data_IF_869731031493
#
_entry.id   IF_869731031493
#
_cell.length_a   1.000
_cell.length_b   1.000
_cell.length_c   1.000
_cell.angle_alpha   90.00
_cell.angle_beta   90.00
_cell.angle_gamma   90.00
#
_symmetry.space_group_name_H-M   'P 1'
#
loop_
_entity.id
_entity.type
_entity.pdbx_description
1 polymer ?
#
# COMPACT_ATOMS: atom_id res chain seq x y z
N UNK A 1 -6.38 -13.43 7.93
CA UNK A 1 -5.59 -12.49 6.48
C UNK A 1 -6.80 -11.62 6.17
N UNK A 2 -6.27 -10.07 6.25
CA UNK A 2 -6.81 -9.14 5.57
C UNK A 2 -6.17 -8.69 4.44
N UNK A 3 -5.06 -9.04 4.07
CA UNK A 3 -4.26 -8.77 3.14
C UNK A 3 -5.06 -8.11 1.92
N UNK A 4 -5.72 -9.49 1.11
CA UNK A 4 -6.75 -8.74 -0.42
C UNK A 4 -7.69 -7.95 -0.18
N UNK A 5 -8.28 -7.67 1.02
CA UNK A 5 -9.26 -6.38 0.98
C UNK A 5 -8.43 -5.13 0.67
N UNK A 6 -7.44 -4.70 1.61
CA UNK A 6 -6.66 -4.06 1.38
C UNK A 6 -6.06 -4.17 0.42
N UNK A 7 -5.59 -5.02 -0.26
CA UNK A 7 -4.54 -4.92 -1.78
C UNK A 7 -5.73 -4.42 -2.91
N UNK A 8 -6.90 -4.90 -2.81
CA UNK A 8 -8.01 -4.53 -3.52
C UNK A 8 -8.66 -3.05 -3.73
N UNK A 9 -8.82 -2.54 -2.13
CA UNK A 9 -9.06 -1.06 -2.07
C UNK A 9 -7.86 -0.16 -2.61
N UNK A 10 -6.79 -0.45 -2.42
CA UNK A 10 -5.42 0.50 -2.55
C UNK A 10 -5.23 0.23 -4.24
N UNK A 11 -6.08 -1.02 -5.07
CA UNK A 11 -5.65 -0.61 -6.41
C UNK A 11 -6.67 0.04 -6.49
N UNK A 12 -8.35 -0.11 -6.59
CA UNK A 12 -9.24 0.91 -6.55
C UNK A 12 -9.06 1.96 -6.06
N UNK A 13 -7.72 2.79 -4.79
CA UNK A 13 -7.76 4.12 -5.07
C UNK A 13 -7.39 4.64 -5.57
N UNK A 14 -6.09 3.89 -6.66
CA UNK A 14 -5.23 4.53 -7.48
C UNK A 14 -5.91 4.87 -8.46
N UNK A 15 -6.80 4.15 -9.16
CA UNK A 15 -7.60 3.96 -10.36
C UNK A 15 -8.76 5.06 -9.90
N UNK A 16 -9.42 5.49 -8.57
CA UNK A 16 -10.12 6.32 -8.56
C UNK A 16 -9.07 7.81 -8.42
N UNK A 17 -7.66 7.85 -8.25
CA UNK A 17 -7.13 8.81 -8.19
C UNK A 17 -7.03 9.23 -9.61
N UNK A 18 -7.05 8.51 -10.43
CA UNK A 18 -6.68 8.45 -12.09
C UNK A 18 -7.84 8.94 -12.64
N UNK A 19 -9.11 8.49 -12.44
CA UNK A 19 -10.34 8.99 -12.76
C UNK A 19 -10.53 10.38 -12.69
N UNK A 20 -9.84 10.87 -11.16
CA UNK A 20 -10.55 12.21 -10.87
C UNK A 20 -9.49 13.41 -11.77
N UNK A 21 -8.42 12.59 -11.97
CA UNK A 21 -7.17 13.32 -12.67
C UNK A 21 -7.76 13.41 -13.85
N UNK A 22 -8.13 12.51 -14.55
CA UNK A 22 -8.89 12.43 -15.81
C UNK A 22 -9.89 13.17 -15.78
N UNK A 23 -10.86 13.49 -14.99
CA UNK A 23 -11.95 14.41 -14.93
C UNK A 23 -11.41 16.14 -14.42
N UNK A 24 -10.50 16.09 -13.90
CA UNK A 24 -9.43 17.39 -13.89
C UNK A 24 -8.85 18.00 -15.27
N UNK A 25 -9.20 17.13 -16.09
CA UNK A 25 -8.01 17.13 -17.79
C UNK A 25 -6.75 16.83 -17.46
N UNK A 26 -6.28 16.19 -16.23
CA UNK A 26 -4.83 15.43 -16.23
C UNK A 26 -5.01 14.47 -16.57
N UNK A 27 -5.52 13.70 -17.11
CA UNK A 27 -5.32 12.50 -17.90
C UNK A 27 -3.86 11.91 -17.66
N UNK A 28 -3.88 10.41 -16.71
CA UNK A 28 -2.71 9.61 -16.79
C UNK A 28 -2.24 8.68 -17.82
N UNK A 29 -0.85 8.65 -18.31
CA UNK A 29 -0.76 7.47 -19.11
C UNK A 29 -1.27 6.72 -18.80
N UNK A 30 -1.81 5.15 -19.43
CA UNK A 30 -2.39 4.01 -19.02
C UNK A 30 -1.50 2.99 -18.66
N UNK A 31 0.23 3.52 -18.65
CA UNK A 31 1.28 2.59 -18.16
C UNK A 31 1.33 2.89 -16.58
N UNK A 32 0.78 4.27 -16.41
CA UNK A 32 1.19 5.18 -14.86
C UNK A 32 -0.26 4.48 -14.27
N UNK A 33 -1.54 4.65 -14.79
CA UNK A 33 -2.84 3.75 -14.17
C UNK A 33 -2.39 2.28 -13.56
N UNK A 34 -1.36 1.43 -15.05
CA UNK A 34 -1.46 0.27 -14.18
C UNK A 34 -0.44 -0.30 -13.61
N UNK A 35 0.78 0.47 -13.55
CA UNK A 35 1.59 0.42 -12.30
C UNK A 35 1.60 1.14 -11.41
N UNK A 36 1.34 2.21 -10.94
CA UNK A 36 0.89 2.90 -10.15
C UNK A 36 -0.44 1.85 -8.96
N UNK A 37 -1.82 1.34 -10.19
CA UNK A 37 -2.84 0.59 -9.36
C UNK A 37 -1.72 -0.86 -8.75
N UNK A 38 -1.03 -1.26 -9.35
CA UNK A 38 -0.41 -2.42 -9.28
C UNK A 38 0.47 -2.20 -7.65
N UNK A 39 1.25 -0.73 -7.46
CA UNK A 39 1.81 -0.69 -6.87
C UNK A 39 1.20 -0.38 -5.80
N UNK A 40 0.26 0.57 -5.44
CA UNK A 40 -0.45 0.92 -4.41
C UNK A 40 -1.27 -0.49 -4.21
N UNK A 41 -1.65 -1.45 -4.51
CA UNK A 41 -2.21 -2.90 -4.52
C UNK A 41 -1.45 -3.59 -3.29
N UNK A 42 0.19 -3.64 -3.65
CA UNK A 42 1.39 -4.16 -3.35
C UNK A 42 1.47 -3.12 -1.72
N UNK A 43 1.36 -2.02 -1.64
CA UNK A 43 1.74 -1.17 -0.72
C UNK A 43 0.30 -1.14 0.07
N UNK A 44 -0.44 -1.38 -0.17
CA UNK A 44 -1.52 -1.35 1.09
C UNK A 44 -1.39 -2.84 1.68
N UNK A 45 -0.61 -3.75 1.88
CA UNK A 45 0.32 -4.97 2.75
C UNK A 45 1.45 -4.25 3.53
N UNK A 46 1.89 -3.19 3.24
CA UNK A 46 3.04 -2.68 3.81
C UNK A 46 2.67 -2.09 5.77
N UNK A 47 2.09 -1.86 5.66
CA UNK A 47 1.55 -1.28 7.34
C UNK A 47 1.31 -2.74 7.86
N UNK A 48 1.00 -3.95 7.53
CA UNK A 48 1.20 -5.20 8.67
C UNK A 48 2.21 -5.52 8.26
N UNK A 49 3.88 -5.19 7.93
CA UNK A 49 4.66 -5.87 7.94
C UNK A 49 5.30 -5.66 9.18
N UNK A 50 4.37 -5.43 10.50
CA UNK A 50 4.87 -5.81 11.97
C UNK A 50 4.60 -6.36 12.42
N UNK A 51 3.59 -7.38 11.28
CA UNK A 51 2.89 -8.60 12.17
C UNK A 51 3.10 -10.12 11.12
N UNK A 52 4.02 -11.00 12.32
CA UNK A 52 4.27 -12.03 11.98
C UNK A 52 2.88 -12.93 11.10
N UNK A 53 2.30 -13.10 11.37
CA UNK A 53 0.92 -13.41 10.66
C UNK A 53 1.09 -13.05 9.17
N UNK A 54 0.63 -12.19 8.88
CA UNK A 54 0.69 -11.11 8.03
C UNK A 54 1.07 -11.71 6.62
N UNK A 55 0.22 -11.52 5.28
CA UNK A 55 1.02 -11.95 4.27
C UNK A 55 2.56 -11.35 3.57
N UNK A 56 2.52 -9.93 3.96
CA UNK A 56 3.59 -9.76 3.23
C UNK A 56 5.02 -10.07 4.33
N UNK A 57 4.90 -10.16 5.95
CA UNK A 57 5.46 -10.66 6.46
C UNK A 57 6.03 -12.39 6.20
N UNK A 58 5.60 -12.95 4.95
CA UNK A 58 5.61 -14.19 4.67
C UNK A 58 5.98 -14.41 2.83
N UNK A 59 6.19 -13.63 2.04
CA UNK A 59 6.17 -13.05 0.83
C UNK A 59 7.20 -13.22 0.53
N UNK A 60 8.69 -12.79 1.29
CA UNK A 60 9.67 -13.35 0.73
C UNK A 60 10.99 -14.20 1.42
N UNK A 61 9.59 -15.23 2.41
CA UNK A 61 10.57 -16.42 3.45
C UNK A 61 11.39 -15.57 3.96
N UNK A 62 12.31 -16.16 4.49
CA UNK A 62 13.10 -15.50 5.97
C UNK A 62 13.66 -14.11 5.61
N UNK A 63 13.78 -13.51 4.22
CA UNK A 63 13.86 -12.03 4.32
C UNK A 63 12.70 -11.45 4.81
N UNK A 64 11.15 -11.46 4.89
CA UNK A 64 10.11 -11.02 5.23
C UNK A 64 10.40 -10.86 6.78
N UNK A 65 9.99 -12.09 7.17
CA UNK A 65 9.90 -12.29 8.47
C UNK A 65 11.49 -11.89 9.14
N UNK A 66 12.53 -11.62 8.81
CA UNK A 66 13.50 -11.04 9.69
C UNK A 66 13.08 -9.28 9.32
N UNK A 67 12.74 -8.90 8.56
CA UNK A 67 12.11 -7.83 8.22
C UNK A 67 11.01 -7.27 9.40
N UNK A 68 9.78 -8.03 9.34
CA UNK A 68 9.08 -7.89 10.09
C UNK A 68 9.24 -7.69 11.96
N UNK A 69 10.27 -8.84 12.22
CA UNK A 69 10.92 -8.82 13.93
C UNK A 69 11.90 -7.28 13.94
N UNK A 70 12.26 -6.93 12.82
CA UNK A 70 12.86 -5.42 12.94
C UNK A 70 11.99 -4.56 13.14
N UNK A 71 11.02 -4.27 12.15
CA UNK A 71 9.83 -3.40 12.31
C UNK A 71 9.14 -3.63 13.55
N UNK A 72 8.97 -4.81 13.75
CA UNK A 72 7.93 -4.81 14.66
C UNK A 72 8.79 -4.43 16.32
N UNK A 73 9.82 -4.72 16.33
CA UNK A 73 10.62 -4.01 17.66
C UNK A 73 11.11 -2.56 17.39
N UNK A 74 11.18 -2.00 16.08
CA UNK A 74 11.00 -0.55 16.34
C UNK A 74 10.15 -0.14 16.63
N UNK A 75 8.87 -0.46 16.11
CA UNK A 75 7.43 0.32 16.25
C UNK A 75 7.19 0.42 17.51
N UNK A 76 7.57 -0.65 18.38
CA UNK A 76 7.36 -0.91 20.12
C UNK A 76 7.99 -0.34 20.76
N UNK A 77 9.25 0.06 19.93
CA UNK A 77 10.19 1.04 21.14
C UNK A 77 10.20 2.72 20.82
N UNK A 78 9.39 2.86 19.53
CA UNK A 78 8.65 4.49 19.25
C UNK A 78 7.05 4.15 20.05
N UNK A 79 6.52 3.43 20.06
CA UNK A 79 5.37 3.22 20.54
C UNK A 79 5.52 3.56 22.27
N UNK A 80 6.56 3.00 22.88
CA UNK A 80 7.19 2.93 23.92
C UNK A 80 8.18 4.91 24.54
N UNK A 81 8.44 4.90 23.59
CA UNK A 81 9.22 6.13 23.97
C UNK A 81 8.24 7.23 23.40
N UNK A 82 7.31 7.31 23.31
CA UNK A 82 6.26 8.66 22.91
C UNK A 82 4.69 8.65 23.07
N UNK A 83 4.18 7.09 23.66
CA UNK A 83 3.33 7.10 24.50
C UNK A 83 2.87 7.90 25.49
N UNK A 84 1.47 8.87 25.38
CA UNK A 84 0.89 9.64 27.29
C UNK A 84 0.14 8.45 27.72
N UNK A 85 0.34 9.18 29.06
CA UNK A 85 -0.67 8.24 30.08
C UNK A 85 -2.42 7.87 29.99
N UNK A 86 -2.17 8.28 28.37
CA UNK A 86 -4.13 7.57 28.00
C UNK A 86 -3.95 6.08 27.43
N UNK A 87 -2.48 6.31 26.62
CA UNK A 87 -2.12 5.42 25.88
C UNK A 87 -2.44 3.84 26.46
N UNK A 88 -2.67 2.96 25.89
CA UNK A 88 -2.69 1.29 26.33
C UNK A 88 -1.66 0.89 26.52
N UNK A 89 -1.44 0.03 27.85
CA UNK A 89 -0.92 -0.69 27.19
C UNK A 89 -0.35 -1.76 26.18
N UNK A 90 0.65 -2.15 26.03
CA UNK A 90 1.07 -2.70 24.19
C UNK A 90 2.26 -3.94 24.96
N UNK A 91 2.25 -5.23 24.18
CA UNK A 91 3.21 -5.78 24.83
C UNK A 91 4.09 -6.24 23.17
N UNK A 92 3.75 -5.44 22.02
CA UNK A 92 4.49 -5.63 20.33
C UNK A 92 4.02 -4.07 19.59
N UNK A 93 4.77 -4.04 18.50
CA UNK A 93 4.93 -3.17 17.57
C UNK A 93 3.35 -3.02 16.82
N UNK A 94 2.54 -4.32 16.67
CA UNK A 94 1.59 -4.53 15.31
C UNK A 94 0.78 -3.36 15.65
N UNK A 95 0.39 -2.80 14.65
CA UNK A 95 -1.05 -1.57 14.90
C UNK A 95 -0.18 -0.12 15.53
N UNK A 96 1.64 0.02 15.40
CA UNK A 96 1.64 1.45 16.22
C UNK A 96 2.28 2.27 14.86
N UNK A 97 3.17 2.23 14.95
CA UNK A 97 4.22 2.89 13.82
C UNK A 97 4.10 2.86 12.72
N UNK A 98 3.70 1.58 11.83
CA UNK A 98 3.27 1.37 10.78
C UNK A 98 1.52 1.66 10.03
N UNK A 99 1.15 1.78 11.00
CA UNK A 99 -0.03 2.26 11.50
C UNK A 99 -0.18 3.98 10.93
N UNK A 100 0.69 4.46 10.87
CA UNK A 100 0.57 6.09 10.68
C UNK A 100 1.03 6.89 9.56
N UNK A 101 0.60 7.88 9.03
CA UNK A 101 0.43 8.44 7.93
C UNK A 101 1.67 9.53 7.78
N UNK A 102 2.92 9.36 8.85
CA UNK A 102 4.09 9.84 9.07
C UNK A 102 4.71 8.26 8.64
N UNK A 103 4.66 7.41 8.61
CA UNK A 103 5.39 5.72 8.10
C UNK A 103 4.96 5.85 6.64
N UNK A 104 3.96 6.31 6.17
CA UNK A 104 3.38 6.02 4.60
C UNK A 104 3.89 7.43 4.34
N UNK A 105 4.19 7.94 4.33
CA UNK A 105 5.46 9.11 3.96
C UNK A 105 6.79 8.57 3.89
N UNK A 106 7.26 8.62 4.67
CA UNK A 106 8.17 8.06 5.13
C UNK A 106 8.89 7.26 3.97
N UNK A 107 8.35 6.05 3.95
CA UNK A 107 8.18 5.06 2.63
C UNK A 107 8.19 5.16 1.95
N UNK A 108 7.22 6.12 1.29
CA UNK A 108 6.79 6.25 0.00
C UNK A 108 7.98 7.76 -0.90
N UNK A 109 8.60 8.44 0.19
CA UNK A 109 9.50 9.43 0.35
C UNK A 109 10.65 8.87 -0.27
N UNK A 110 11.12 8.12 0.37
CA UNK A 110 12.29 7.20 0.35
C UNK A 110 12.09 5.95 -0.92
N UNK A 111 11.00 5.53 -0.97
CA UNK A 111 10.93 4.43 -2.25
C UNK A 111 11.36 5.83 -3.63
N UNK A 112 11.04 6.74 -3.78
CA UNK A 112 11.26 8.27 -4.80
C UNK A 112 12.19 8.80 -4.87
N UNK A 113 13.27 8.36 -3.27
CA UNK A 113 14.34 9.12 -3.66
C UNK A 113 15.39 7.92 -3.78
N UNK A 114 14.68 6.88 -3.43
CA UNK A 114 15.52 5.19 -4.12
C UNK A 114 15.45 5.34 -6.15
N UNK A 115 14.43 5.36 -6.36
CA UNK A 115 14.01 5.40 -8.04
C UNK A 115 14.85 6.43 -8.24
N UNK A 116 14.82 7.78 -8.37
CA UNK A 116 15.38 9.08 -8.55
C UNK A 116 17.09 8.42 -8.58
N UNK A 117 17.66 8.02 -7.60
CA UNK A 117 18.95 7.95 -7.23
C UNK A 117 19.20 6.46 -7.95
N UNK A 118 18.43 5.27 -7.40
CA UNK A 118 19.44 4.42 -7.93
C UNK A 118 18.81 3.74 -9.21
N UNK A 119 18.33 4.58 -10.39
CA UNK A 119 18.28 4.53 -11.85
C UNK A 119 17.18 2.93 -11.68
N UNK A 120 17.12 2.62 -12.80
CA UNK A 120 16.55 1.54 -13.15
C UNK A 120 16.78 0.11 -12.22
N UNK A 121 17.53 -0.20 -11.68
CA UNK A 121 17.94 -1.47 -10.79
C UNK A 121 17.07 -1.09 -9.57
N UNK A 122 16.99 0.27 -8.99
CA UNK A 122 16.19 0.52 -7.75
C UNK A 122 14.54 0.50 -8.45
N UNK A 123 14.17 1.32 -9.47
CA UNK A 123 12.99 0.93 -10.12
C UNK A 123 12.49 -0.35 -10.78
N UNK A 124 13.12 -1.27 -11.05
CA UNK A 124 13.28 -2.47 -10.98
C UNK A 124 12.79 -3.45 -9.68
N UNK A 125 13.69 -2.73 -8.36
CA UNK A 125 13.54 -3.65 -7.26
C UNK A 125 12.75 -3.21 -6.77
N UNK A 126 11.77 -1.68 -6.71
CA UNK A 126 10.57 -1.36 -6.15
C UNK A 126 9.13 -2.03 -6.83
N UNK A 127 9.47 -2.28 -8.23
CA UNK A 127 8.24 -2.76 -9.38
C UNK A 127 8.57 -4.06 -8.71
N UNK A 128 9.48 -4.72 -8.63
CA UNK A 128 9.81 -6.57 -7.92
C UNK A 128 8.96 -6.57 -6.76
N UNK A 129 9.18 -5.89 -5.79
CA UNK A 129 8.34 -5.93 -4.31
C UNK A 129 6.69 -5.85 -4.37
N UNK A 130 6.49 -4.84 -5.24
CA UNK A 130 5.10 -4.38 -5.05
C UNK A 130 4.43 -5.16 -6.02
N UNK A 131 5.04 -5.73 -7.13
CA UNK A 131 4.23 -6.78 -8.01
C UNK A 131 4.34 -8.43 -7.73
N UNK A 132 5.05 -8.68 -6.89
CA UNK A 132 5.04 -10.00 -5.90
C UNK A 132 4.04 -9.56 -4.58
N UNK A 133 3.99 -8.44 -4.00
CA UNK A 133 2.80 -8.20 -2.97
C UNK A 133 1.12 -7.96 -3.28
N UNK A 134 1.70 -7.27 -4.30
CA UNK A 134 0.09 -7.06 -5.55
C UNK A 134 -0.44 -8.54 -5.44
N UNK A 135 0.34 -9.62 -6.01
CA UNK A 135 0.01 -11.03 -6.71
C UNK A 135 -0.49 -11.92 -5.06
N UNK A 136 0.55 -11.69 -4.32
CA UNK A 136 0.16 -12.11 -3.08
C UNK A 136 -1.23 -11.48 -2.66
N UNK A 137 -1.46 -10.34 -2.77
CA UNK A 137 -2.91 -9.92 -1.98
C UNK A 137 -4.12 -9.97 -2.93
N UNK A 138 -4.32 -9.49 -4.09
CA UNK A 138 -5.23 -9.84 -5.56
C UNK A 138 -5.47 -10.93 -6.14
N UNK A 139 -4.66 -11.90 -5.82
CA UNK A 139 -4.46 -13.17 -6.35
C UNK A 139 -4.30 -14.31 -5.13
N UNK A 140 -4.42 -13.67 -4.11
CA UNK A 140 -4.39 -14.95 -3.13
C UNK A 140 -5.12 -15.90 -3.18
N UNK A 141 -5.95 -16.55 -3.72
CA UNK A 141 -6.13 -17.63 -3.60
C UNK A 141 -5.44 -18.70 -4.30
N UNK A 142 -4.75 -18.19 -5.26
CA UNK A 142 -3.77 -18.76 -6.39
C UNK A 142 -2.49 -18.81 -5.84
N UNK A 143 -1.68 -17.57 -5.36
CA UNK A 143 -0.70 -17.28 -4.57
C UNK A 143 0.24 -18.14 -3.33
N UNK A 144 -1.26 -18.45 -2.56
CA UNK A 144 -1.41 -19.31 -1.32
C UNK A 144 -1.39 -21.39 -1.96
N UNK A 145 -1.69 -21.38 -2.78
CA UNK A 145 -1.26 -23.14 -3.11
C UNK A 145 -0.33 -22.84 -4.61
N UNK A 146 0.05 -21.72 -4.84
CA UNK A 146 1.41 -21.73 -5.71
C UNK A 146 3.16 -21.80 -4.98
N UNK A 147 3.98 -22.01 -5.86
CA UNK A 147 5.74 -22.25 -5.16
C UNK A 147 5.86 -20.48 -5.25
N UNK A 148 6.41 -20.17 -4.09
CA UNK A 148 7.08 -18.51 -3.79
C UNK A 148 7.44 -18.03 -5.13
N UNK A 149 8.63 -19.17 -5.42
CA UNK A 149 9.63 -19.06 -6.38
C UNK A 149 9.09 -18.57 -7.86
N UNK A 150 7.28 -19.26 -8.04
CA UNK A 150 6.63 -18.80 -9.40
C UNK A 150 5.89 -17.24 -9.46
N UNK A 151 6.27 -16.96 -7.95
CA UNK A 151 5.55 -15.54 -7.81
C UNK A 151 5.84 -14.81 -7.66
N UNK A 152 7.65 -15.24 -7.15
CA UNK A 152 8.65 -14.56 -7.48
C UNK A 152 9.04 -14.20 -8.82
N UNK A 153 8.90 -15.03 -9.70
CA UNK A 153 9.80 -14.76 -11.59
C UNK A 153 8.41 -14.16 -11.68
N UNK A 154 6.69 -14.31 -11.57
CA UNK A 154 6.05 -13.59 -12.12
C UNK A 154 6.12 -12.10 -11.36
N UNK A 155 6.60 -11.43 -10.78
CA UNK A 155 6.69 -10.39 -10.17
C UNK A 155 7.90 -9.84 -10.87
N UNK A 156 9.01 -10.54 -11.08
CA UNK A 156 10.33 -10.17 -11.61
C UNK A 156 9.96 -9.74 -12.95
N UNK A 157 9.13 -10.63 -13.80
CA UNK A 157 8.79 -10.53 -15.73
C UNK A 157 7.93 -9.28 -15.48
N UNK A 158 6.94 -9.25 -14.55
CA UNK A 158 5.88 -8.31 -14.54
C UNK A 158 6.33 -6.56 -14.13
N UNK A 159 7.48 -6.97 -13.44
CA UNK A 159 8.60 -5.27 -13.18
C UNK A 159 9.50 -4.95 -14.06
N UNK A 160 9.81 -6.12 -14.86
CA UNK A 160 11.03 -5.71 -15.94
C UNK A 160 10.04 -4.91 -17.25
N UNK A 161 9.22 -6.27 -17.90
CA UNK A 161 8.26 -5.25 -18.77
C UNK A 161 7.56 -3.66 -18.38
N UNK A 162 7.14 -3.82 -16.85
CA UNK A 162 6.41 -2.89 -17.04
C UNK A 162 7.77 -1.74 -16.64
N UNK A 163 9.00 -1.81 -16.55
CA UNK A 163 9.92 -0.77 -16.31
C UNK A 163 10.54 -0.10 -18.00
N UNK A 164 10.43 -0.98 -18.65
CA UNK A 164 10.54 -1.20 -20.38
C UNK A 164 9.13 -0.45 -20.75
N UNK A 165 8.63 -0.49 -20.65
CA UNK A 165 6.76 0.38 -20.76
C UNK A 165 7.50 1.43 -20.70
N UNK A 166 7.02 1.76 -19.22
CA UNK A 166 7.60 2.89 -18.14
C UNK A 166 8.44 4.02 -19.29
N UNK A 167 9.64 3.30 -19.78
CA UNK A 167 11.12 4.56 -20.25
C UNK A 167 10.57 4.78 -21.45
N UNK A 168 9.68 4.08 -22.35
CA UNK A 168 9.02 4.58 -23.50
C UNK A 168 8.86 6.36 -23.15
N UNK A 169 9.17 6.59 -24.19
CA UNK A 169 8.68 8.37 -24.20
C UNK A 169 7.34 8.42 -24.36
N UNK A 170 6.51 9.43 -23.40
CA UNK A 170 5.16 9.90 -22.96
C UNK A 170 4.67 8.29 -21.97
N UNK A 171 5.07 7.18 -21.68
CA UNK A 171 4.60 6.48 -21.23
C UNK A 171 4.60 6.55 -19.88
N UNK A 172 5.09 7.08 -19.19
CA UNK A 172 5.18 7.93 -17.51
C UNK A 172 6.38 7.77 -16.72
N UNK A 173 7.89 7.34 -17.52
CA UNK A 173 8.97 7.51 -16.13
C UNK A 173 9.10 9.14 -15.82
N UNK A 174 8.81 10.52 -16.81
CA UNK A 174 8.41 11.44 -16.34
C UNK A 174 7.11 12.42 -16.27
N UNK A 175 6.21 10.95 -16.32
CA UNK A 175 4.84 11.56 -16.04
C UNK A 175 4.71 12.95 -15.05
N UNK A 176 5.05 12.74 -14.24
CA UNK A 176 4.54 14.26 -13.47
C UNK A 176 5.53 15.12 -13.03
N UNK A 177 6.67 14.72 -13.34
CA UNK A 177 8.31 15.39 -12.64
C UNK A 177 8.78 15.15 -14.04
N UNK A 178 8.93 16.78 -15.00
CA UNK A 178 9.54 16.53 -16.21
C UNK A 178 11.07 17.23 -16.13
N UNK A 179 11.65 17.35 -15.24
CA UNK A 179 12.93 17.75 -15.10
C UNK A 179 14.11 17.08 -15.32
N UNK A 180 15.03 17.12 -15.80
CA UNK A 180 16.12 15.80 -16.20
C UNK A 180 16.50 15.38 -14.55
N UNK A 181 16.40 13.85 -14.80
CA UNK A 181 16.82 13.39 -13.49
C UNK A 181 15.62 13.23 -12.51
N UNK A 182 14.62 13.65 -12.60
CA UNK A 182 13.09 12.94 -11.64
C UNK A 182 13.06 12.14 -12.37
N UNK A 183 13.17 11.54 -13.14
CA UNK A 183 12.16 10.46 -13.94
C UNK A 183 11.99 9.11 -12.76
N UNK A 184 11.07 8.99 -12.18
CA UNK A 184 10.28 7.69 -11.53
C UNK A 184 10.03 8.64 -10.13
N UNK A 185 10.49 9.74 -10.51
CA UNK A 185 9.92 10.51 -8.51
C UNK A 185 8.55 10.30 -8.40
N UNK A 186 7.92 9.73 -8.73
CA UNK A 186 6.29 9.67 -8.85
C UNK A 186 5.81 8.48 -8.06
N UNK A 187 6.68 7.51 -8.54
CA UNK A 187 6.61 5.82 -7.56
C UNK A 187 6.49 5.91 -5.75
N UNK A 188 6.85 6.66 -5.74
CA UNK A 188 6.41 6.80 -3.89
C UNK A 188 4.88 7.15 -4.00
N UNK A 189 4.12 7.91 -4.99
CA UNK A 189 2.75 8.69 -4.19
C UNK A 189 1.54 7.11 -4.82
N UNK A 190 1.82 6.40 -4.94
CA UNK A 190 1.22 5.00 -5.19
C UNK A 190 1.79 4.50 -4.09
N UNK A 191 2.69 4.21 -3.74
CA UNK A 191 3.04 4.03 -1.84
C UNK A 191 2.59 4.16 -1.21
N UNK A 192 2.51 5.53 -0.65
CA UNK A 192 2.11 6.60 0.08
C UNK A 192 0.54 6.28 0.42
N UNK A 193 -0.07 6.73 -0.61
CA UNK A 193 -1.49 6.24 -1.23
C UNK A 193 -1.90 4.55 -0.88
N UNK A 194 -1.41 3.84 -0.75
CA UNK A 194 -1.58 2.43 -0.63
C UNK A 194 -1.47 1.92 0.72
N UNK A 195 -0.29 2.87 1.71
CA UNK A 195 -0.48 2.33 3.02
C UNK A 195 -1.49 3.29 3.60
N UNK A 196 -1.93 4.37 3.46
CA UNK A 196 -2.98 5.37 4.13
C UNK A 196 -4.21 4.77 3.74
N UNK A 197 -4.18 3.96 2.57
CA UNK A 197 -5.71 3.24 2.25
C UNK A 197 -5.95 1.67 3.22
N UNK A 198 -4.67 0.86 3.94
CA UNK A 198 -4.67 -0.02 4.34
C UNK A 198 -5.34 0.64 5.52
N UNK A 199 -4.33 1.93 6.59
CA UNK A 199 -4.61 2.45 7.73
C UNK A 199 -6.48 2.84 7.57
N UNK A 200 -6.95 3.25 6.95
CA UNK A 200 -8.22 3.72 6.46
C UNK A 200 -9.19 2.64 7.05
N UNK A 201 -8.70 1.36 5.93
CA UNK A 201 -9.28 0.34 6.08
C UNK A 201 -9.90 0.03 7.70
N UNK A 202 -8.25 -0.18 8.17
CA UNK A 202 -7.96 -0.61 9.63
C UNK A 202 -8.98 0.45 10.36
N UNK A 203 -8.93 1.02 10.60
CA UNK A 203 -9.59 2.63 10.79
C UNK A 203 -11.49 2.28 11.11
N UNK A 204 -11.82 1.97 9.74
CA UNK A 204 -13.30 1.24 9.95
C UNK A 204 -13.17 0.58 10.88
N UNK A 205 -12.31 -0.90 10.89
CA UNK A 205 -12.95 -1.89 11.94
C UNK A 205 -13.04 -1.86 13.39
N UNK A 206 -13.30 -2.49 14.31
CA UNK A 206 -13.61 -2.70 15.85
C UNK A 206 -11.97 -1.44 16.29
N UNK A 207 -11.06 -2.38 15.63
CA UNK A 207 -9.95 -1.86 16.28
C UNK A 207 -9.47 -0.34 16.61
N UNK A 208 -9.80 0.21 15.32
CA UNK A 208 -9.41 1.12 15.10
C UNK A 208 -7.59 1.26 14.36
N UNK A 209 -7.61 2.51 14.16
CA UNK A 209 -5.99 2.64 13.66
C UNK A 209 -5.45 4.34 14.12
N UNK A 210 -4.06 4.06 14.47
CA UNK A 210 -3.77 5.70 15.12
C UNK A 210 -2.62 6.40 13.80
N UNK A 211 -3.36 6.03 13.27
CA UNK A 211 -3.23 7.11 11.68
C UNK A 211 -2.65 8.48 11.59
N UNK A 212 -3.58 9.23 12.71
CA UNK A 212 -2.95 10.68 12.90
C UNK A 212 -2.09 11.03 14.30
N UNK A 213 -0.89 9.62 14.43
CA UNK A 213 0.54 10.00 15.36
C UNK A 213 0.92 10.36 14.28
N UNK A 214 1.86 11.73 14.67
CA UNK A 214 1.98 12.30 16.47
C UNK A 214 1.37 13.15 17.17
N UNK A 215 0.35 13.22 16.15
CA UNK A 215 -0.71 14.33 16.44
C UNK A 215 -1.54 13.87 17.69
N UNK A 216 -1.41 14.25 19.40
CA UNK A 216 -2.63 14.20 20.23
C UNK A 216 -3.41 14.37 19.94
N UNK A 217 -4.31 13.23 19.98
CA UNK A 217 -6.28 13.60 20.60
C UNK A 217 -6.88 13.04 21.78
N UNK A 218 -7.23 14.09 22.13
CA UNK A 218 -7.34 14.13 23.80
C UNK A 218 -5.78 13.69 25.35
N UNK A 219 -6.24 12.78 25.90
CA UNK A 219 -5.41 12.36 26.49
C UNK A 219 -4.15 11.06 25.87
N UNK A 220 -4.49 10.65 24.56
CA UNK A 220 -3.86 9.27 23.71
C UNK A 220 -3.03 10.31 22.75
N UNK A 221 -2.14 9.73 22.24
CA UNK A 221 -0.95 10.43 21.42
C UNK A 221 -1.24 9.12 20.11
N UNK A 222 -1.33 7.78 20.28
CA UNK A 222 -1.77 6.82 19.70
C UNK A 222 -3.29 6.72 19.84
N UNK A 223 -3.70 7.15 19.55
CA UNK A 223 -5.64 7.07 19.14
C UNK A 223 -5.94 6.55 17.90
N UNK A 224 -6.28 5.49 18.46
CA UNK A 224 -7.27 4.68 17.03
C UNK A 224 -8.46 5.32 16.75
N UNK A 225 -8.15 5.88 15.71
CA UNK A 225 -9.18 6.68 14.69
C UNK A 225 -10.24 6.08 14.27
N UNK A 226 -11.25 5.90 14.23
CA UNK A 226 -12.51 5.16 13.40
C UNK A 226 -13.98 5.89 13.71
N UNK A 227 -14.74 5.34 13.09
CA UNK A 227 -16.08 5.93 13.25
C UNK A 227 -17.06 5.55 13.98
N UNK A 228 -18.07 5.90 14.85
CA UNK A 228 -19.11 5.64 15.89
C UNK A 228 -18.82 4.03 15.89
N UNK A 229 -18.87 3.41 17.10
CA UNK A 229 -18.87 1.69 17.49
C UNK A 229 -19.84 1.31 16.67
N UNK A 230 -21.26 1.19 16.23
CA UNK A 230 -22.19 0.80 15.52
C UNK A 230 -21.61 0.67 14.39
N UNK A 231 -21.29 1.59 13.33
CA UNK A 231 -20.77 1.61 12.57
C UNK A 231 -19.51 1.20 11.79
N UNK A 232 -18.74 0.00 13.28
CA UNK A 232 -17.02 -0.57 12.79
C UNK A 232 -17.73 -2.24 12.50
N UNK A 233 -17.11 -2.76 11.69
CA UNK A 233 -16.82 -4.12 11.15
C UNK A 233 -16.10 -4.90 11.66
N UNK A 234 -16.01 -5.95 11.91
CA UNK A 234 -14.83 -7.26 12.28
C UNK A 234 -14.29 -7.33 10.92
N UNK A 235 -12.61 -6.99 11.03
CA UNK A 235 -12.15 -8.02 9.87
C UNK A 235 -12.29 -9.42 9.71
N UNK A 236 -12.37 -9.76 8.49
CA UNK A 236 -12.54 -11.08 7.81
C UNK A 236 -13.76 -11.56 8.28
N UNK A 237 -15.00 -10.47 8.95
CA UNK A 237 -16.33 -10.28 8.42
C UNK A 237 -16.81 -10.85 6.62
N UNK A 238 -18.43 -11.58 6.99
CA UNK A 238 -19.02 -11.39 5.81
C UNK A 238 -19.40 -10.21 5.13
N UNK A 239 -19.45 -8.84 5.66
CA UNK A 239 -19.60 -7.82 5.01
C UNK A 239 -18.22 -7.37 4.01
N UNK A 240 -16.81 -7.82 4.90
CA UNK A 240 -15.93 -7.46 4.00
C UNK A 240 -15.78 -7.84 3.06
N UNK A 241 -16.13 -9.35 3.19
CA UNK A 241 -15.79 -10.38 1.91
C UNK A 241 -17.21 -10.26 0.91
N UNK A 242 -18.22 -10.20 0.74
CA UNK A 242 -19.67 -10.25 0.36
C UNK A 242 -20.16 -8.57 -0.06
N UNK A 243 -19.89 -7.51 0.72
CA UNK A 243 -19.94 -6.73 0.52
C UNK A 243 -18.60 -5.64 -0.37
N UNK A 244 -17.88 -5.07 0.95
CA UNK A 244 -16.81 -4.12 0.46
C UNK A 244 -15.52 -4.46 -0.49
N UNK A 245 -15.57 -6.11 -0.84
CA UNK A 245 -14.68 -6.26 -1.24
C UNK A 245 -15.01 -6.24 -3.25
N UNK A 246 -16.29 -6.93 -3.17
CA UNK A 246 -17.36 -6.79 -4.68
C UNK A 246 -17.92 -5.16 -4.92
N UNK A 247 -17.69 -4.42 -3.99
CA UNK A 247 -17.63 -2.61 -4.02
C UNK A 247 -16.62 -2.48 -4.72
N UNK A 248 -15.35 -2.72 -4.17
CA UNK A 248 -14.31 -2.05 -4.49
C UNK A 248 -13.46 -2.48 -5.94
N UNK A 249 -13.84 -4.06 -6.66
CA UNK A 249 -13.96 -4.62 -7.79
C UNK A 249 -14.65 -3.54 -8.83
N UNK A 250 -15.81 -2.95 -8.19
CA UNK A 250 -16.81 -1.96 -9.32
C UNK A 250 -16.31 -0.89 -9.41
N UNK A 251 -15.92 -0.34 -7.95
CA UNK A 251 -14.90 0.81 -7.87
C UNK A 251 -14.14 1.16 -9.15
N UNK A 252 -13.21 -0.28 -8.62
CA UNK A 252 -11.50 -0.19 -9.65
C UNK A 252 -12.24 -0.14 -10.65
N UNK A 253 -13.07 -0.79 -11.37
CA UNK A 253 -13.31 -1.41 -12.61
C UNK A 253 -14.06 0.00 -13.38
N UNK A 254 -15.09 0.84 -12.54
CA UNK A 254 -15.52 1.76 -13.08
C UNK A 254 -14.39 2.75 -13.11
N UNK A 255 -13.46 3.12 -11.61
CA UNK A 255 -12.64 4.14 -12.11
C UNK A 255 -10.93 4.36 -13.50
N UNK A 256 -11.05 2.40 -13.35
CA UNK A 256 -10.00 2.82 -14.25
C UNK A 256 -10.76 3.09 -15.92
N UNK A 257 -11.80 2.54 -15.78
CA UNK A 257 -12.68 2.98 -17.38
C UNK A 257 -12.86 4.42 -17.31
N UNK A 258 -13.10 5.26 -16.75
CA UNK A 258 -13.09 6.87 -16.55
C UNK A 258 -11.62 7.66 -17.03
N UNK A 259 -10.84 6.44 -15.97
CA UNK A 259 -9.27 7.17 -16.51
C UNK A 259 -8.86 6.82 -17.45
N UNK A 260 -9.80 5.78 -17.93
CA UNK A 260 -8.93 6.05 -19.41
C UNK A 260 -10.02 6.54 -20.22
N UNK A 261 -10.99 7.53 -20.20
CA UNK A 261 -11.68 8.21 -20.70
C UNK A 261 -12.78 7.60 -21.68
N UNK A 262 -12.93 6.26 -20.89
CA UNK A 262 -14.32 5.35 -21.57
C UNK A 262 -15.80 5.20 -21.46
N UNK A 263 -15.61 5.95 -20.09
CA UNK A 263 -17.22 6.47 -19.93
C UNK A 263 -17.06 8.08 -19.08
#
# INVERSE_FOLDING_TARGET
MMGPAHSLSGAAAWLGVGAAAAAAGHEMPWPVLAAGALICAGAALAPDLDHKAATISRAFGPISRGLCEVIDKISYSVYKATKKPGDPRRTGGHRTLTHTWLWAVLIGAGASVLAMAGGRWAVLFILFVHMVLAVEGLLWRMARVSSDVLVWLLGATSAWILADILNKPGNGADWLFTAPGQEYLWLGLPIVLGALVHDVGDALTVSGCPILWPIPIGRKRWYPVGPPKPMRFRAGSWVELKVLMPVFMVLGGVGGLGALGLI
#
